data_IF_840785155485
#
_entry.id   IF_840785155485
#
_cell.length_a   1.000
_cell.length_b   1.000
_cell.length_c   1.000
_cell.angle_alpha   90.00
_cell.angle_beta   90.00
_cell.angle_gamma   90.00
#
_symmetry.space_group_name_H-M   'P 1'
#
loop_
_entity.id
_entity.type
_entity.pdbx_description
1 polymer ?
#
# COMPACT_ATOMS: atom_id res chain seq x y z
N UNK A 1 74.67 -0.33 1.59
CA UNK A 1 73.76 0.14 0.57
C UNK A 1 73.42 1.63 0.78
N UNK A 2 73.27 2.62 -0.76
CA UNK A 2 73.05 4.11 -0.77
C UNK A 2 71.24 3.44 -0.94
N UNK A 3 70.16 3.96 -0.34
CA UNK A 3 68.59 3.68 -0.25
C UNK A 3 68.13 4.81 -1.27
N UNK A 4 67.65 4.73 -2.07
CA UNK A 4 66.91 5.43 -3.15
C UNK A 4 66.48 6.40 -2.34
N UNK A 5 66.31 7.42 -3.27
CA UNK A 5 65.47 8.69 -2.35
C UNK A 5 64.16 8.71 -3.31
N UNK A 6 62.88 8.85 -2.70
CA UNK A 6 62.00 8.74 -3.39
C UNK A 6 61.72 9.80 -4.44
N UNK A 7 61.26 9.48 -5.90
CA UNK A 7 60.88 10.81 -6.52
C UNK A 7 59.50 11.06 -6.12
N UNK A 8 59.62 13.01 -5.91
CA UNK A 8 58.74 13.79 -5.63
C UNK A 8 58.00 14.13 -6.29
N UNK A 9 56.59 13.70 -7.23
CA UNK A 9 55.43 14.15 -8.10
C UNK A 9 55.38 15.53 -8.11
N UNK A 10 54.67 16.64 -8.20
CA UNK A 10 53.98 18.06 -8.41
C UNK A 10 53.30 18.11 -8.89
N UNK A 11 52.07 18.25 -8.91
CA UNK A 11 51.07 18.90 -9.96
C UNK A 11 50.51 20.36 -8.96
N UNK A 12 49.28 20.61 -9.73
CA UNK A 12 48.67 21.69 -9.39
C UNK A 12 47.69 21.92 -7.87
N UNK A 13 47.76 20.45 -7.56
CA UNK A 13 47.27 20.37 -6.14
C UNK A 13 48.39 19.90 -5.25
N UNK A 14 49.67 19.96 -5.37
CA UNK A 14 50.43 19.47 -4.26
C UNK A 14 51.78 18.91 -4.62
N UNK A 15 52.41 18.41 -4.20
CA UNK A 15 53.56 17.79 -4.17
C UNK A 15 53.43 16.31 -3.35
N UNK A 16 53.18 15.16 -4.16
CA UNK A 16 53.25 13.61 -2.98
C UNK A 16 54.27 12.64 -3.55
N UNK A 17 54.22 11.95 -3.11
CA UNK A 17 55.08 10.41 -3.70
C UNK A 17 54.14 10.01 -4.29
N UNK A 18 54.43 8.87 -5.31
CA UNK A 18 53.28 8.11 -6.77
C UNK A 18 52.64 7.18 -5.85
N UNK A 19 53.14 6.74 -4.57
CA UNK A 19 52.48 5.39 -3.64
C UNK A 19 50.90 6.35 -2.80
N UNK A 20 51.18 7.68 -2.65
CA UNK A 20 50.42 8.36 -2.13
C UNK A 20 49.12 8.91 -2.60
N UNK A 21 49.91 9.39 -4.31
CA UNK A 21 48.83 9.47 -4.99
C UNK A 21 47.71 8.31 -5.79
N UNK A 22 47.92 6.99 -5.77
CA UNK A 22 47.20 5.75 -5.99
C UNK A 22 46.46 5.45 -4.86
N UNK A 23 46.72 6.12 -3.03
CA UNK A 23 46.16 5.48 -2.34
C UNK A 23 45.06 6.77 -2.01
N UNK A 24 45.19 7.80 -2.73
CA UNK A 24 44.24 9.04 -2.48
C UNK A 24 43.30 8.50 -3.48
N UNK A 25 43.32 8.34 -5.11
CA UNK A 25 42.30 8.00 -6.25
C UNK A 25 41.66 6.71 -5.74
N UNK A 26 42.23 5.91 -4.65
CA UNK A 26 41.70 4.46 -4.44
C UNK A 26 40.46 4.74 -3.28
N UNK A 27 40.91 5.63 -2.84
CA UNK A 27 39.70 6.18 -1.32
C UNK A 27 38.49 7.00 -2.06
N UNK A 28 39.07 7.73 -3.38
CA UNK A 28 37.97 8.58 -3.88
C UNK A 28 36.96 7.83 -4.56
N UNK A 29 37.20 6.93 -5.36
CA UNK A 29 36.82 5.62 -6.22
C UNK A 29 35.73 4.64 -5.05
N UNK A 30 36.63 4.44 -3.91
CA UNK A 30 35.83 3.52 -2.89
C UNK A 30 34.31 4.63 -2.69
N UNK A 31 34.65 5.97 -1.92
CA UNK A 31 33.74 6.75 -1.37
C UNK A 31 32.61 7.11 -2.79
N UNK A 32 33.10 6.84 -3.69
CA UNK A 32 31.73 6.99 -4.50
C UNK A 32 30.97 5.77 -4.94
N UNK A 33 31.51 4.77 -4.83
CA UNK A 33 30.88 3.17 -5.29
C UNK A 33 29.93 3.03 -4.28
N UNK A 34 30.58 3.17 -2.25
CA UNK A 34 29.68 3.18 -1.29
C UNK A 34 28.58 4.26 -1.26
N UNK A 35 28.54 5.57 -1.69
CA UNK A 35 27.46 6.36 -2.03
C UNK A 35 26.31 5.56 -2.82
N UNK A 36 26.69 5.09 -4.14
CA UNK A 36 26.30 4.46 -5.24
C UNK A 36 25.17 3.61 -4.64
N UNK A 37 26.26 2.72 -4.20
CA UNK A 37 25.40 1.20 -3.29
C UNK A 37 24.56 1.82 -2.36
N UNK A 38 24.57 2.85 -1.59
CA UNK A 38 23.53 3.38 -0.07
C UNK A 38 22.34 3.65 -1.24
N UNK A 39 22.85 4.88 -1.99
CA UNK A 39 21.80 5.12 -2.78
C UNK A 39 20.66 4.22 -3.86
N UNK A 40 20.99 3.11 -4.34
CA UNK A 40 20.62 2.15 -4.70
C UNK A 40 20.14 1.36 -4.05
N UNK A 41 20.24 1.46 -2.89
CA UNK A 41 19.85 0.63 -2.17
C UNK A 41 18.30 1.39 -1.35
N UNK A 42 18.30 2.55 -1.25
CA UNK A 42 17.00 3.43 -0.71
C UNK A 42 16.56 3.37 -1.96
N UNK A 43 16.64 3.07 -3.49
CA UNK A 43 16.07 3.03 -4.46
C UNK A 43 15.12 1.98 -4.64
N UNK A 44 15.67 0.84 -4.53
CA UNK A 44 15.21 -0.68 -4.70
C UNK A 44 14.35 -0.92 -3.55
N UNK A 45 14.40 -0.49 -2.37
CA UNK A 45 13.79 -0.87 -1.06
C UNK A 45 12.09 0.06 -1.67
N UNK A 46 12.16 1.01 -2.20
CA UNK A 46 10.91 2.01 -2.77
C UNK A 46 10.51 1.15 -3.79
N UNK A 47 11.04 0.59 -4.38
CA UNK A 47 10.33 -0.06 -5.49
C UNK A 47 9.50 -1.27 -5.49
N UNK A 48 10.28 -1.94 -4.42
CA UNK A 48 10.08 -2.74 -4.04
C UNK A 48 8.68 -2.89 -3.21
N UNK A 49 8.35 -1.49 -2.31
CA UNK A 49 7.32 -1.49 -1.45
C UNK A 49 6.04 -1.23 -2.37
N UNK A 50 6.08 -0.55 -3.52
CA UNK A 50 5.13 -0.56 -4.51
C UNK A 50 4.90 -1.78 -5.31
N UNK A 51 5.74 -2.49 -5.85
CA UNK A 51 5.20 -4.17 -6.02
C UNK A 51 4.42 -4.85 -4.89
N UNK A 52 5.09 -4.28 -3.47
CA UNK A 52 4.29 -5.30 -2.51
C UNK A 52 3.01 -5.15 -2.17
N UNK A 53 2.81 -3.31 -2.23
CA UNK A 53 1.40 -3.03 -1.96
C UNK A 53 0.50 -3.45 -3.30
N UNK A 54 1.10 -3.27 -4.77
CA UNK A 54 0.39 -3.90 -5.48
C UNK A 54 -0.15 -5.36 -5.86
N UNK A 55 0.83 -6.23 -5.29
CA UNK A 55 0.84 -7.69 -5.07
C UNK A 55 -0.46 -8.03 -3.80
N UNK A 56 -0.25 -7.31 -2.79
CA UNK A 56 -1.27 -7.04 -1.41
C UNK A 56 -2.31 -7.27 -2.08
N UNK A 57 -2.16 -5.57 -2.42
CA UNK A 57 -4.17 -5.39 -3.09
C UNK A 57 -4.36 -6.81 -3.99
N UNK A 58 -3.74 -7.18 -4.75
CA UNK A 58 -3.95 -8.19 -5.76
C UNK A 58 -4.67 -9.22 -4.84
N UNK A 59 -3.81 -9.21 -3.62
CA UNK A 59 -4.20 -10.97 -3.14
C UNK A 59 -5.39 -10.17 -2.05
N UNK A 60 -5.52 -9.02 -1.35
CA UNK A 60 -7.05 -8.73 -0.81
C UNK A 60 -7.96 -9.00 -1.90
N UNK A 61 -8.10 -8.72 -2.92
CA UNK A 61 -9.19 -8.85 -4.19
C UNK A 61 -9.42 -10.47 -4.81
N UNK A 62 -8.34 -11.38 -4.43
CA UNK A 62 -8.93 -12.28 -5.09
C UNK A 62 -9.15 -13.20 -3.42
N UNK A 63 -8.54 -13.15 -2.40
CA UNK A 63 -9.17 -13.72 -1.24
C UNK A 63 -10.94 -12.75 -1.17
N UNK A 64 -11.13 -11.95 -1.36
CA UNK A 64 -12.64 -11.66 -1.63
C UNK A 64 -13.76 -12.40 -2.78
N UNK A 65 -12.99 -12.59 -3.96
CA UNK A 65 -12.90 -13.53 -5.18
C UNK A 65 -13.56 -14.76 -5.16
N UNK A 66 -11.86 -15.58 -4.32
CA UNK A 66 -11.69 -17.16 -4.58
C UNK A 66 -12.19 -17.71 -3.15
N UNK A 67 -12.69 -17.04 -2.28
CA UNK A 67 -13.06 -17.57 -0.98
C UNK A 67 -14.15 -18.41 -1.32
N UNK A 68 -14.56 -19.41 -0.92
CA UNK A 68 -15.67 -19.76 -1.50
C UNK A 68 -17.22 -19.12 -0.89
N UNK A 69 -17.20 -18.71 0.93
CA UNK A 69 -18.20 -18.22 1.62
C UNK A 69 -18.24 -16.81 1.23
N UNK A 70 -16.95 -16.12 0.96
CA UNK A 70 -17.36 -14.41 1.05
C UNK A 70 -17.74 -14.51 -0.33
N UNK A 71 -17.61 -15.52 -1.75
CA UNK A 71 -18.03 -15.06 -3.37
C UNK A 71 -19.57 -15.64 -3.04
N UNK A 72 -19.65 -16.65 -2.37
CA UNK A 72 -21.21 -16.76 -1.90
C UNK A 72 -22.10 -15.71 -1.80
N UNK A 73 -21.28 -15.14 -0.64
CA UNK A 73 -22.14 -13.99 0.25
C UNK A 73 -22.11 -12.64 -0.96
N UNK A 74 -21.58 -12.75 -1.85
CA UNK A 74 -21.01 -11.23 -2.75
C UNK A 74 -22.17 -11.87 -4.05
N UNK A 75 -22.27 -13.25 -4.36
CA UNK A 75 -23.52 -13.43 -5.37
C UNK A 75 -24.71 -13.29 -5.16
N UNK A 76 -24.84 -13.53 -4.01
CA UNK A 76 -26.61 -13.17 -2.98
C UNK A 76 -26.20 -11.51 -2.66
N UNK A 77 -25.17 -10.73 -2.48
CA UNK A 77 -25.51 -9.51 -2.47
C UNK A 77 -26.28 -8.64 -3.60
N UNK A 78 -25.37 -9.03 -4.39
CA UNK A 78 -25.68 -8.29 -6.20
C UNK A 78 -26.91 -9.09 -6.62
N UNK A 79 -27.24 -9.92 -6.26
CA UNK A 79 -28.61 -10.47 -6.61
C UNK A 79 -29.71 -10.17 -6.79
N UNK A 80 -30.70 -11.05 -7.17
CA UNK A 80 -32.54 -10.27 -7.10
C UNK A 80 -32.60 -10.15 -5.58
N UNK A 81 -33.73 -9.75 -5.21
CA UNK A 81 -34.32 -9.32 -3.74
C UNK A 81 -34.48 -10.61 -3.76
N UNK A 82 -35.06 -11.90 -4.28
CA UNK A 82 -35.58 -12.77 -4.00
C UNK A 82 -34.38 -14.16 -3.72
N UNK A 83 -33.49 -13.36 -4.20
CA UNK A 83 -32.00 -14.56 -4.07
C UNK A 83 -31.79 -13.97 -2.78
N UNK A 84 -31.55 -12.69 -2.54
CA UNK A 84 -31.03 -12.09 -1.27
C UNK A 84 -31.57 -12.52 0.12
N UNK A 85 -32.98 -12.54 0.22
CA UNK A 85 -33.95 -13.63 0.87
C UNK A 85 -32.92 -14.77 1.54
N UNK A 86 -32.29 -15.74 0.76
CA UNK A 86 -31.31 -16.49 1.22
C UNK A 86 -30.32 -16.18 2.11
N UNK A 87 -29.93 -14.95 2.36
CA UNK A 87 -29.06 -14.68 3.20
C UNK A 87 -29.79 -14.59 4.66
N UNK A 88 -30.79 -14.89 4.83
CA UNK A 88 -31.74 -14.79 6.30
C UNK A 88 -31.63 -16.15 6.94
N UNK A 89 -30.54 -16.92 5.84
CA UNK A 89 -30.66 -18.78 6.47
C UNK A 89 -29.67 -18.69 7.50
N UNK A 90 -29.93 -19.53 8.51
CA UNK A 90 -29.15 -19.29 9.98
C UNK A 90 -27.48 -20.33 9.21
N UNK A 91 -27.45 -20.87 8.71
CA UNK A 91 -26.32 -21.41 8.30
C UNK A 91 -25.41 -20.19 7.50
N UNK A 92 -25.62 -18.98 7.14
CA UNK A 92 -25.32 -17.91 6.27
C UNK A 92 -24.49 -16.75 7.82
N UNK A 93 -25.13 -17.04 8.95
CA UNK A 93 -24.27 -16.05 10.09
C UNK A 93 -23.30 -16.04 10.09
N UNK A 94 -22.02 -17.32 9.93
CA UNK A 94 -20.88 -17.54 10.14
C UNK A 94 -20.23 -16.88 8.87
N UNK A 95 -20.77 -17.05 7.33
CA UNK A 95 -20.43 -16.73 6.49
C UNK A 95 -20.41 -14.77 6.47
N UNK A 96 -21.44 -14.49 7.00
CA UNK A 96 -22.03 -13.01 6.59
C UNK A 96 -20.84 -12.18 8.04
N UNK A 97 -20.62 -12.82 8.79
CA UNK A 97 -19.06 -12.27 10.17
C UNK A 97 -17.86 -12.52 9.43
N UNK A 98 -17.81 -13.33 8.63
CA UNK A 98 -16.41 -13.10 7.84
C UNK A 98 -16.17 -12.19 7.00
N UNK A 99 -17.82 -12.00 5.84
CA UNK A 99 -17.23 -10.68 5.30
C UNK A 99 -17.28 -9.47 5.62
N UNK A 100 -18.23 -9.13 6.82
CA UNK A 100 -17.86 -8.04 7.88
C UNK A 100 -16.14 -8.13 7.93
N UNK A 101 -16.07 -8.85 9.11
CA UNK A 101 -14.80 -8.85 9.48
C UNK A 101 -13.45 -8.44 7.93
N UNK A 102 -13.69 -9.07 7.28
CA UNK A 102 -13.21 -8.45 5.42
C UNK A 102 -13.29 -6.99 5.32
N UNK A 103 -13.92 -6.09 5.76
CA UNK A 103 -13.99 -4.89 5.72
C UNK A 103 -13.30 -4.34 7.12
N UNK A 104 -13.72 -4.67 7.84
CA UNK A 104 -12.87 -4.30 8.94
C UNK A 104 -11.72 -4.65 9.23
N UNK A 105 -10.53 -5.72 8.37
CA UNK A 105 -9.57 -5.99 7.81
C UNK A 105 -9.13 -4.76 7.39
N UNK A 106 -9.76 -4.31 6.14
CA UNK A 106 -9.54 -3.76 5.20
C UNK A 106 -9.86 -2.05 5.47
N UNK A 107 -10.22 -1.66 6.39
CA UNK A 107 -10.72 -0.30 7.01
C UNK A 107 -9.36 -0.18 8.19
N UNK A 108 -8.63 -1.11 8.83
CA UNK A 108 -7.64 -1.19 9.69
C UNK A 108 -6.31 -0.92 8.55
N UNK A 109 -6.30 -1.46 7.69
CA UNK A 109 -5.25 -1.67 6.79
C UNK A 109 -5.23 -0.17 5.62
N UNK A 110 -6.50 0.64 5.79
CA UNK A 110 -6.15 2.28 5.09
C UNK A 110 -5.58 2.86 6.58
N UNK A 111 -6.50 2.63 7.43
CA UNK A 111 -6.07 3.62 8.80
C UNK A 111 -4.20 3.37 9.30
N UNK A 112 -3.62 2.02 8.75
CA UNK A 112 -2.34 2.07 8.92
C UNK A 112 -1.74 2.70 7.68
N UNK A 113 -2.27 2.72 6.81
CA UNK A 113 -1.63 3.63 5.76
C UNK A 113 -0.83 2.54 4.73
N UNK A 114 -1.50 1.07 4.72
CA UNK A 114 -0.81 0.74 4.07
C UNK A 114 -1.27 0.24 2.81
N UNK A 115 -2.78 1.14 2.81
CA UNK A 115 -3.60 1.25 0.92
C UNK A 115 -4.21 2.53 1.63
N UNK A 116 -4.45 2.97 -0.04
CA UNK A 116 -4.97 4.16 0.00
C UNK A 116 -6.91 4.18 0.37
N UNK A 117 -6.90 5.07 0.89
CA UNK A 117 -8.41 5.32 1.10
C UNK A 117 -9.25 5.58 -0.29
N UNK A 118 -9.02 6.03 -1.26
CA UNK A 118 -9.80 6.16 -1.93
C UNK A 118 -9.43 4.99 -2.98
N UNK A 119 -8.72 3.84 -3.12
CA UNK A 119 -8.59 2.87 -3.86
C UNK A 119 -9.66 1.93 -2.88
N UNK A 120 -9.50 1.73 -2.08
CA UNK A 120 -9.77 0.57 -0.72
C UNK A 120 -11.67 0.75 -1.30
N UNK A 121 -12.06 2.15 -0.98
CA UNK A 121 -13.40 2.67 -1.30
C UNK A 121 -13.99 2.32 -2.96
N UNK A 122 -13.05 2.80 -3.54
CA UNK A 122 -13.04 2.11 -5.18
C UNK A 122 -13.57 0.70 -5.66
N UNK A 123 -12.45 -0.09 -5.02
CA UNK A 123 -12.67 -1.26 -5.11
C UNK A 123 -13.33 -2.27 -4.54
N UNK A 124 -13.85 -1.89 -2.88
CA UNK A 124 -14.66 -2.47 -2.40
C UNK A 124 -15.80 -2.05 -1.67
N UNK A 125 -16.21 -0.80 -1.49
CA UNK A 125 -17.32 0.07 -0.86
C UNK A 125 -18.55 0.17 -1.76
N UNK A 126 -18.54 -0.49 -2.43
CA UNK A 126 -19.72 -0.18 -3.25
C UNK A 126 -20.10 -1.93 -2.32
N UNK A 127 -19.44 -2.83 -2.22
CA UNK A 127 -19.92 -4.12 -1.61
C UNK A 127 -20.41 -4.12 -0.11
N UNK A 128 -19.52 -3.46 0.52
CA UNK A 128 -19.53 -2.73 1.69
C UNK A 128 -20.98 -1.87 1.92
N UNK A 129 -21.43 -1.36 1.17
CA UNK A 129 -22.85 -0.36 1.25
C UNK A 129 -23.63 -0.88 1.04
N UNK A 130 -23.99 -2.32 -0.37
CA UNK A 130 -24.53 -3.17 -0.55
C UNK A 130 -25.33 -3.83 0.42
N UNK A 131 -23.69 -4.31 1.28
CA UNK A 131 -24.13 -5.16 2.77
C UNK A 131 -25.09 -5.00 3.84
N UNK A 132 -24.35 -3.26 4.02
CA UNK A 132 -25.21 -2.26 5.02
C UNK A 132 -26.48 -2.22 4.70
N UNK A 133 -26.43 -1.93 3.37
CA UNK A 133 -28.51 -1.71 2.83
C UNK A 133 -29.14 -2.35 2.77
N UNK A 134 -28.94 -3.90 3.04
CA UNK A 134 -29.54 -4.99 2.30
C UNK A 134 -29.98 -5.59 3.72
N UNK A 135 -31.72 -5.35 3.89
CA UNK A 135 -31.91 -5.66 5.02
C UNK A 135 -32.26 -7.27 5.48
N UNK A 136 -31.94 -8.62 4.56
CA UNK A 136 -31.86 -9.64 4.72
C UNK A 136 -30.84 -10.00 5.07
N UNK A 137 -29.65 -9.59 4.65
CA UNK A 137 -28.11 -9.43 5.15
C UNK A 137 -28.03 -8.79 6.59
N UNK A 138 -28.36 -7.94 6.92
CA UNK A 138 -28.75 -6.77 8.56
C UNK A 138 -29.81 -7.55 9.02
N UNK A 139 -30.26 -8.82 8.69
CA UNK A 139 -31.35 -9.64 9.97
C UNK A 139 -30.93 -9.53 11.42
N UNK A 140 -31.82 -9.88 11.90
CA UNK A 140 -32.09 -10.25 13.36
C UNK A 140 -30.76 -10.70 14.04
N UNK A 141 -30.00 -11.67 13.33
CA UNK A 141 -28.81 -12.95 13.84
C UNK A 141 -28.02 -11.85 13.68
N UNK A 142 -27.63 -10.62 13.07
CA UNK A 142 -26.98 -9.88 12.73
C UNK A 142 -27.07 -8.79 13.66
N UNK A 143 -25.93 -8.00 14.42
CA UNK A 143 -26.32 -6.71 15.08
C UNK A 143 -26.11 -5.86 14.61
N UNK A 144 -27.15 -5.02 14.60
CA UNK A 144 -27.34 -3.58 13.64
C UNK A 144 -26.54 -2.48 14.81
N UNK A 145 -25.91 -3.09 15.78
CA UNK A 145 -25.51 -1.87 16.86
C UNK A 145 -24.28 -1.84 16.61
N UNK A 146 -23.68 -0.41 16.41
CA UNK A 146 -22.38 0.31 15.53
C UNK A 146 -21.30 -0.34 17.15
N UNK A 147 -21.65 -1.00 17.95
CA UNK A 147 -20.74 -1.59 19.33
C UNK A 147 -20.06 -2.72 18.42
N UNK A 148 -20.78 -3.77 17.99
CA UNK A 148 -20.24 -5.04 17.73
C UNK A 148 -19.08 -4.87 15.63
N UNK A 149 -19.77 -3.84 15.24
CA UNK A 149 -19.64 -3.85 13.67
C UNK A 149 -19.22 -1.99 13.45
N UNK A 150 -18.41 -1.52 14.13
CA UNK A 150 -19.13 0.21 13.90
C UNK A 150 -17.65 0.34 12.87
N UNK A 151 -16.49 -0.54 12.61
CA UNK A 151 -15.40 -0.42 11.85
C UNK A 151 -15.82 -0.44 10.63
N UNK A 152 -16.85 -1.43 10.64
CA UNK A 152 -17.20 -1.91 9.21
C UNK A 152 -18.64 -1.25 8.50
N UNK A 153 -19.80 0.05 9.26
CA UNK A 153 -20.17 0.85 9.28
C UNK A 153 -19.84 2.28 8.94
N UNK A 154 -18.68 2.61 9.51
CA UNK A 154 -17.53 3.33 9.41
C UNK A 154 -17.26 3.48 7.88
N UNK A 155 -16.53 2.00 7.45
CA UNK A 155 -16.41 2.01 5.99
C UNK A 155 -17.27 2.52 4.79
N UNK A 156 -18.71 1.67 4.78
CA UNK A 156 -19.80 1.73 4.39
C UNK A 156 -20.17 3.24 4.26
N UNK A 157 -20.02 3.88 4.99
CA UNK A 157 -20.43 5.09 5.28
C UNK A 157 -19.41 6.50 4.69
N UNK A 158 -18.13 5.90 4.60
CA UNK A 158 -17.11 6.76 4.10
C UNK A 158 -17.49 6.46 2.47
N UNK A 159 -17.62 5.43 2.47
CA UNK A 159 -18.00 4.94 0.75
C UNK A 159 -18.83 5.73 0.20
N UNK A 160 -20.30 6.15 0.69
CA UNK A 160 -21.48 7.13 0.56
C UNK A 160 -21.03 7.95 0.28
N UNK A 161 -20.41 8.54 1.27
CA UNK A 161 -20.03 9.74 1.16
C UNK A 161 -19.04 10.16 0.17
N UNK A 162 -18.45 9.31 -0.20
CA UNK A 162 -16.90 9.97 -1.20
C UNK A 162 -17.31 9.08 -2.70
N UNK A 163 -18.64 8.51 -2.85
CA UNK A 163 -19.03 8.14 -4.39
C UNK A 163 -18.72 9.30 -5.76
N UNK A 164 -19.73 10.59 -4.91
CA UNK A 164 -19.79 11.26 -6.21
C UNK A 164 -18.64 11.93 -6.64
N UNK A 165 -17.27 11.49 -5.85
CA UNK A 165 -15.88 12.54 -6.10
C UNK A 165 -14.89 11.58 -5.94
N UNK A 166 -15.23 10.01 -6.15
CA UNK A 166 -14.38 8.61 -6.70
C UNK A 166 -14.10 8.89 -7.91
N UNK A 167 -13.29 9.44 -8.47
CA UNK A 167 -12.76 9.56 -10.06
C UNK A 167 -11.26 8.32 -10.58
N UNK A 168 -11.98 7.24 -10.91
CA UNK A 168 -11.05 6.61 -11.51
C UNK A 168 -9.94 6.65 -11.84
N UNK A 169 -9.90 7.85 -12.44
CA UNK A 169 -8.54 8.24 -13.29
C UNK A 169 -7.55 8.86 -12.05
N UNK A 170 -7.76 9.11 -11.15
CA UNK A 170 -7.44 9.47 -10.03
C UNK A 170 -6.82 9.10 -9.26
N UNK A 171 -7.25 7.47 -9.07
CA UNK A 171 -7.10 6.94 -7.80
C UNK A 171 -5.59 6.01 -7.69
N UNK A 172 -5.04 6.53 -7.10
CA UNK A 172 -3.56 6.45 -6.63
C UNK A 172 -3.93 4.91 -5.98
N UNK A 173 -3.27 3.84 -5.98
CA UNK A 173 -2.95 2.84 -5.38
C UNK A 173 -2.14 2.99 -4.50
N UNK A 174 -1.55 3.84 -3.77
CA UNK A 174 -0.60 4.15 -2.99
C UNK A 174 -0.35 5.99 -2.79
N UNK A 175 -0.61 5.76 -1.80
CA UNK A 175 -0.57 7.09 -0.74
C UNK A 175 -0.35 8.73 -1.12
N UNK A 176 -0.95 9.59 -1.63
CA UNK A 176 -0.32 10.96 -2.20
C UNK A 176 1.16 11.49 -1.21
N UNK A 177 0.76 10.82 0.21
CA UNK A 177 1.77 11.43 0.93
C UNK A 177 3.15 10.59 0.76
N UNK A 178 3.54 9.51 0.52
CA UNK A 178 4.56 9.47 -0.34
C UNK A 178 5.03 10.13 -1.50
N UNK A 179 4.21 10.25 -2.65
CA UNK A 179 4.37 11.28 -3.59
C UNK A 179 4.47 12.34 -3.50
N UNK A 180 3.93 12.93 -2.60
CA UNK A 180 4.42 14.65 -2.24
C UNK A 180 5.91 15.05 -1.76
N UNK A 181 6.27 13.67 -0.86
CA UNK A 181 7.77 13.70 -0.24
C UNK A 181 8.75 12.82 -1.13
N UNK A 182 8.35 12.50 -2.53
CA UNK A 182 8.95 12.42 -3.64
C UNK A 182 9.16 13.22 -4.51
N UNK A 183 7.98 13.95 -4.77
CA UNK A 183 8.11 15.33 -5.72
C UNK A 183 8.93 16.28 -5.37
N UNK A 184 9.02 16.77 -3.60
CA UNK A 184 10.40 17.60 -2.90
C UNK A 184 11.65 17.03 -2.14
N UNK A 185 11.49 15.38 -2.68
CA UNK A 185 12.72 14.78 -2.37
C UNK A 185 13.80 14.76 -4.08
N UNK A 186 13.15 15.02 -5.16
CA UNK A 186 13.09 15.27 -6.53
C UNK A 186 13.75 16.43 -7.09
N UNK A 187 13.28 17.24 -6.32
CA UNK A 187 13.39 18.73 -6.83
C UNK A 187 13.76 19.68 -5.30
N UNK A 188 14.82 19.92 -5.09
CA UNK A 188 15.53 19.95 -3.76
C UNK A 188 16.07 21.66 -4.31
N UNK A 189 16.26 21.61 -5.57
CA UNK A 189 16.56 23.17 -6.14
C UNK A 189 15.35 23.57 -7.08
N UNK A 190 14.02 23.54 -7.30
CA UNK A 190 12.77 24.14 -7.61
C UNK A 190 12.86 25.47 -7.14
N UNK A 191 13.40 26.39 -7.49
CA UNK A 191 13.33 28.11 -7.73
C UNK A 191 14.84 28.55 -8.29
#
# INVERSE_FOLDING_TARGET
>A
MPCPKPEIYCNLFGCMTQAEWLQSIGYGIATVVAGFSIWSYFYSQKKQRELDMVKFSIELHRRLFDDEDLKEILNLIDGTILEQASLEEFKMGSKKRKFITFFEEMSLLVRAKFISEDFALYMFGYYAMQAKDNKHFMNDDMSDERVDFGIFFDFAESYRAKESTLNPSKILITHPSLITKLKNRLNPFGN
#
